data_IF_407250707742
#
_entry.id   IF_407250707742
#
_cell.length_a   1.000
_cell.length_b   1.000
_cell.length_c   1.000
_cell.angle_alpha   90.00
_cell.angle_beta   90.00
_cell.angle_gamma   90.00
#
_symmetry.space_group_name_H-M   'P 1'
#
loop_
_entity.id
_entity.type
_entity.pdbx_description
1 polymer ?
#
# COMPACT_ATOMS: atom_id res chain seq x y z
N UNK A 1 8.73 -19.65 -16.21
CA UNK A 1 9.57 -19.81 -14.83
C UNK A 1 10.38 -18.91 -15.21
N UNK A 2 10.74 -17.78 -13.73
CA UNK A 2 11.36 -16.87 -13.34
C UNK A 2 11.46 -15.26 -13.29
N UNK A 3 10.76 -15.61 -12.52
CA UNK A 3 10.17 -14.19 -11.65
C UNK A 3 10.30 -14.12 -10.30
N UNK A 4 10.49 -15.28 -9.42
CA UNK A 4 11.07 -14.89 -7.65
C UNK A 4 12.55 -15.37 -7.42
N UNK A 5 12.91 -14.00 -8.62
CA UNK A 5 14.40 -13.58 -8.15
C UNK A 5 14.21 -12.85 -6.74
N UNK A 6 14.12 -13.57 -5.57
CA UNK A 6 14.70 -12.80 -4.46
C UNK A 6 13.75 -11.85 -3.90
N UNK A 7 12.08 -12.37 -4.01
CA UNK A 7 11.21 -11.91 -2.63
C UNK A 7 11.91 -11.96 -1.51
N UNK A 8 12.88 -12.61 -1.03
CA UNK A 8 13.47 -13.03 0.33
C UNK A 8 14.23 -11.57 0.83
N UNK A 9 14.79 -10.65 -0.56
CA UNK A 9 15.38 -9.57 0.37
C UNK A 9 13.96 -8.20 -0.08
N UNK A 10 13.40 -8.27 -0.41
CA UNK A 10 12.44 -7.34 -0.89
C UNK A 10 12.03 -6.41 0.82
N UNK A 11 11.99 -4.97 0.68
CA UNK A 11 11.50 -4.34 1.51
C UNK A 11 10.20 -4.46 1.89
N UNK A 12 10.30 -3.45 3.09
CA UNK A 12 8.80 -3.31 3.17
C UNK A 12 7.68 -2.30 1.93
N UNK A 13 8.18 -1.37 1.64
CA UNK A 13 7.56 -0.99 0.52
C UNK A 13 7.34 -1.36 -0.95
N UNK A 14 8.51 -2.37 -1.18
CA UNK A 14 8.31 -3.24 -2.27
C UNK A 14 7.23 -4.83 -2.02
N UNK A 15 6.84 -5.17 -0.90
CA UNK A 15 5.97 -5.73 -0.25
C UNK A 15 5.06 -5.87 -0.53
N UNK A 16 4.25 -3.90 -0.09
CA UNK A 16 3.33 -2.86 -0.10
C UNK A 16 2.82 -3.26 -1.49
N UNK A 17 4.01 -2.52 -2.28
CA UNK A 17 3.64 -2.76 -4.27
C UNK A 17 3.23 -4.09 -4.46
N UNK A 18 3.76 -5.28 -4.14
CA UNK A 18 3.28 -6.34 -4.72
C UNK A 18 2.24 -6.63 -4.63
N UNK A 19 1.39 -6.28 -3.28
CA UNK A 19 0.15 -6.81 -2.90
C UNK A 19 -0.52 -4.98 -3.81
N UNK A 20 -0.66 -4.08 -4.20
CA UNK A 20 -1.12 -3.24 -4.92
C UNK A 20 -1.16 -3.51 -6.15
N UNK A 21 -0.17 -4.35 -6.45
CA UNK A 21 -0.30 -4.15 -8.32
C UNK A 21 -0.99 -5.88 -8.93
N UNK A 22 -2.00 -6.27 -7.56
CA UNK A 22 -2.53 -7.45 -7.94
C UNK A 22 -4.25 -6.79 -7.96
N UNK A 23 -4.34 -5.02 -7.18
CA UNK A 23 -5.27 -4.61 -6.93
C UNK A 23 -6.23 -4.34 -8.15
N UNK A 24 -7.47 -4.99 -8.74
CA UNK A 24 -8.27 -4.84 -9.86
C UNK A 24 -8.68 -3.67 -9.81
N UNK A 25 -8.58 -3.20 -8.93
CA UNK A 25 -9.18 -1.64 -9.11
C UNK A 25 -8.29 -0.86 -9.45
N UNK A 26 -6.54 -0.69 -9.03
CA UNK A 26 -5.72 0.04 -9.32
C UNK A 26 -5.26 -0.60 -10.72
N UNK A 27 -5.18 -1.56 -11.10
CA UNK A 27 -4.88 -2.04 -12.59
C UNK A 27 -5.70 -1.01 -13.62
N UNK A 28 -7.04 -1.10 -13.06
CA UNK A 28 -8.47 -0.55 -14.07
C UNK A 28 -8.12 1.24 -13.95
N UNK A 29 -8.00 2.00 -13.21
CA UNK A 29 -7.24 3.03 -12.79
C UNK A 29 -6.37 3.24 -13.33
N UNK A 30 -5.24 2.54 -13.39
CA UNK A 30 -3.75 2.70 -13.98
C UNK A 30 -3.83 2.95 -15.72
N UNK A 31 -4.68 1.82 -15.89
CA UNK A 31 -4.65 1.33 -17.68
C UNK A 31 -5.99 2.83 -18.16
N UNK A 32 -6.53 3.27 -17.47
CA UNK A 32 -7.49 4.89 -17.17
C UNK A 32 -6.40 5.91 -17.71
N UNK A 33 -5.69 6.19 -16.61
CA UNK A 33 -4.84 6.95 -16.29
C UNK A 33 -4.26 7.13 -17.40
N UNK A 34 -3.29 6.27 -17.69
CA UNK A 34 -1.85 5.97 -18.34
C UNK A 34 -2.79 6.10 -20.27
N UNK A 35 -3.89 5.59 -20.22
CA UNK A 35 -4.24 6.35 -21.39
C UNK A 35 -4.45 7.81 -21.73
N UNK A 36 -5.24 8.27 -20.79
CA UNK A 36 -5.44 9.75 -20.52
C UNK A 36 -3.66 10.58 -20.88
N UNK A 37 -2.90 10.08 -19.92
CA UNK A 37 -1.97 10.46 -20.08
C UNK A 37 -0.72 10.60 -21.54
N UNK A 38 -1.15 9.84 -21.76
CA UNK A 38 -0.44 9.64 -23.04
C UNK A 38 -1.08 10.04 -24.05
N UNK A 39 -2.81 10.30 -24.06
CA UNK A 39 -3.61 11.34 -24.98
C UNK A 39 -2.81 12.73 -24.47
N UNK A 40 -2.68 13.12 -23.92
CA UNK A 40 -2.36 14.68 -23.35
C UNK A 40 -1.30 14.53 -23.90
N UNK A 41 0.26 13.57 -23.72
CA UNK A 41 1.29 13.99 -24.20
C UNK A 41 1.33 13.76 -25.89
N UNK A 42 0.34 13.20 -26.67
CA UNK A 42 0.37 13.36 -27.82
C UNK A 42 -0.15 14.56 -28.57
N UNK A 43 -1.22 15.29 -27.60
CA UNK A 43 -1.86 16.74 -28.26
C UNK A 43 -0.82 17.44 -27.70
N UNK A 44 -0.16 17.75 -26.61
CA UNK A 44 0.91 18.96 -26.01
C UNK A 44 2.16 18.04 -25.89
N UNK A 45 2.88 17.29 -26.31
CA UNK A 45 4.18 16.98 -26.24
C UNK A 45 4.53 16.59 -24.86
N UNK A 46 5.63 15.97 -24.71
CA UNK A 46 6.34 15.47 -23.33
C UNK A 46 7.46 15.99 -23.20
N UNK A 47 7.88 16.67 -21.66
CA UNK A 47 9.11 17.44 -21.46
C UNK A 47 10.41 17.16 -22.04
N UNK A 48 11.03 18.26 -22.09
CA UNK A 48 10.82 19.32 -21.92
C UNK A 48 9.84 20.02 -22.78
N UNK A 49 9.52 19.89 -23.93
CA UNK A 49 8.86 20.40 -25.19
C UNK A 49 7.72 20.95 -24.88
N UNK A 50 6.78 20.13 -23.39
CA UNK A 50 6.03 20.39 -23.76
C UNK A 50 5.01 21.79 -23.56
N UNK A 51 4.02 21.85 -24.45
CA UNK A 51 2.85 23.15 -23.93
C UNK A 51 1.96 22.95 -22.62
N UNK A 52 2.96 23.50 -21.52
CA UNK A 52 1.92 23.38 -20.47
C UNK A 52 0.70 24.68 -20.11
N UNK A 53 1.16 25.45 -20.94
CA UNK A 53 -0.31 26.76 -20.74
C UNK A 53 -1.47 25.49 -21.37
N UNK A 54 -1.25 24.96 -22.69
CA UNK A 54 -2.18 24.58 -23.51
C UNK A 54 -2.88 23.13 -22.63
N UNK A 55 -2.14 22.25 -21.34
CA UNK A 55 -1.63 21.49 -21.36
C UNK A 55 -2.83 21.68 -19.72
N UNK A 56 -2.64 22.91 -19.12
CA UNK A 56 -3.44 23.73 -17.46
C UNK A 56 -4.66 23.94 -18.18
N UNK A 57 -5.06 23.94 -19.01
CA UNK A 57 -6.46 24.42 -19.85
C UNK A 57 -7.24 23.24 -19.84
N UNK A 58 -6.55 22.05 -20.34
CA UNK A 58 -7.11 20.47 -20.61
C UNK A 58 -7.84 19.99 -19.42
N UNK A 59 -9.18 19.78 -19.40
CA UNK A 59 -9.87 19.15 -18.21
C UNK A 59 -9.98 17.93 -17.56
N UNK A 60 -9.26 16.85 -19.14
CA UNK A 60 -8.63 15.71 -18.76
C UNK A 60 -7.28 15.76 -17.70
N UNK A 61 -6.87 17.00 -17.63
CA UNK A 61 -5.14 16.96 -17.18
C UNK A 61 -5.38 16.39 -15.65
N UNK A 62 -6.78 16.99 -15.19
CA UNK A 62 -7.20 16.88 -13.76
C UNK A 62 -8.13 15.39 -13.54
N UNK A 63 -7.52 15.44 -12.22
CA UNK A 63 -8.56 13.86 -11.41
C UNK A 63 -9.73 15.02 -11.00
N UNK A 64 -11.28 13.77 -10.56
CA UNK A 64 -10.72 12.58 -10.77
C UNK A 64 -11.05 12.09 -11.51
N UNK A 65 -10.58 10.61 -12.32
CA UNK A 65 -10.91 9.93 -13.05
C UNK A 65 -12.16 10.33 -13.77
N UNK A 66 -12.50 9.52 -15.19
CA UNK A 66 -14.11 9.91 -15.92
C UNK A 66 -14.86 8.62 -14.85
N UNK A 67 -15.68 8.71 -14.47
CA UNK A 67 -16.35 7.78 -13.91
C UNK A 67 -15.84 7.41 -12.27
N UNK A 68 -14.28 8.17 -11.69
CA UNK A 68 -13.83 7.81 -10.33
C UNK A 68 -14.80 8.45 -9.21
N UNK A 69 -14.39 8.12 -8.45
CA UNK A 69 -14.79 8.88 -6.86
C UNK A 69 -13.80 9.38 -6.52
N UNK A 70 -13.97 10.97 -5.88
CA UNK A 70 -13.21 11.50 -4.84
C UNK A 70 -12.64 10.48 -4.45
N UNK A 71 -10.93 10.34 -4.22
CA UNK A 71 -10.51 9.97 -3.39
C UNK A 71 -11.02 10.22 -1.82
N UNK A 72 -11.20 9.16 -0.94
CA UNK A 72 -11.17 9.33 0.61
C UNK A 72 -9.98 10.26 0.52
N UNK A 73 -10.03 10.80 1.28
CA UNK A 73 -9.19 12.49 2.31
C UNK A 73 -8.23 11.77 3.07
N UNK A 74 -7.30 11.16 1.62
CA UNK A 74 -5.78 10.52 2.09
C UNK A 74 -5.23 11.87 3.02
N UNK A 75 -4.56 11.32 4.19
CA UNK A 75 -4.08 12.68 4.80
C UNK A 75 -2.54 13.03 4.52
N UNK A 76 -2.59 14.07 3.68
CA UNK A 76 -1.73 14.67 2.94
C UNK A 76 -1.75 15.76 2.11
N UNK A 77 -1.15 16.49 2.15
CA UNK A 77 -1.08 18.03 0.95
C UNK A 77 -1.61 17.37 -0.13
N UNK A 78 -3.26 17.73 -0.40
CA UNK A 78 -3.53 18.08 -1.48
C UNK A 78 -2.47 19.16 -2.70
N UNK A 79 -1.98 18.44 -3.53
CA UNK A 79 -1.42 18.83 -4.70
C UNK A 79 -2.80 20.02 -5.58
N UNK A 80 -3.15 20.90 -4.59
CA UNK A 80 -4.05 21.91 -5.27
C UNK A 80 -3.20 22.33 -6.32
N UNK A 81 -3.95 22.69 -7.30
CA UNK A 81 -3.82 23.12 -8.47
C UNK A 81 -3.64 24.55 -8.80
N UNK A 82 -3.75 25.69 -9.50
CA UNK A 82 -3.75 26.83 -9.55
C UNK A 82 -5.84 27.39 -9.21
N UNK A 83 -6.59 26.45 -9.61
CA UNK A 83 -7.98 25.95 -9.11
C UNK A 83 -8.73 25.17 -8.73
N UNK A 84 -7.80 24.75 -7.01
CA UNK A 84 -8.25 23.51 -6.64
C UNK A 84 -8.58 22.51 -7.29
N UNK A 85 -8.29 22.57 -8.60
CA UNK A 85 -8.16 20.96 -9.12
C UNK A 85 -7.04 20.29 -8.95
N UNK A 86 -7.07 19.00 -8.70
CA UNK A 86 -6.11 17.80 -8.54
C UNK A 86 -5.47 17.78 -10.11
N UNK A 87 -3.76 17.79 -10.35
CA UNK A 87 -3.48 17.21 -11.82
C UNK A 87 -3.62 15.29 -11.83
N UNK A 88 -4.17 15.36 -12.55
CA UNK A 88 -4.69 13.72 -12.81
C UNK A 88 -3.28 12.39 -12.20
N UNK A 89 -1.87 13.07 -12.52
CA UNK A 89 -1.37 12.10 -11.59
C UNK A 89 -0.82 12.18 -10.22
N UNK A 90 -1.23 13.73 -9.74
CA UNK A 90 -1.11 13.77 -7.87
C UNK A 90 -2.78 13.54 -7.72
N UNK A 91 -3.53 13.14 -8.31
CA UNK A 91 -5.01 12.36 -8.11
C UNK A 91 -4.66 10.78 -7.76
N UNK A 92 -3.99 10.45 -8.92
CA UNK A 92 -4.05 8.86 -9.41
C UNK A 92 -2.88 8.45 -7.96
N UNK A 93 -2.05 9.08 -7.67
CA UNK A 93 -1.01 9.22 -6.50
C UNK A 93 -1.64 8.61 -5.34
N UNK A 94 -2.34 10.23 -5.06
CA UNK A 94 -3.22 10.23 -3.89
C UNK A 94 -3.91 9.02 -3.37
N UNK A 95 -4.86 8.53 -4.41
CA UNK A 95 -5.55 7.69 -3.98
C UNK A 95 -5.10 6.18 -3.97
N UNK A 96 -3.81 5.79 -4.25
CA UNK A 96 -3.27 4.83 -4.15
C UNK A 96 -2.18 5.00 -3.24
N UNK A 97 -1.78 6.13 -2.71
CA UNK A 97 -0.91 6.02 -1.36
C UNK A 97 0.43 6.22 -2.11
N UNK A 98 0.99 6.87 -3.27
CA UNK A 98 2.06 7.41 -3.67
C UNK A 98 2.21 8.79 -3.93
N UNK A 99 3.33 9.74 -3.12
CA UNK A 99 3.53 11.17 -3.67
C UNK A 99 4.30 11.45 -5.06
N UNK A 100 4.33 10.30 -6.27
CA UNK A 100 5.01 10.15 -6.90
C UNK A 100 4.09 10.16 -7.85
N UNK A 101 4.75 10.03 -9.08
CA UNK A 101 4.15 9.45 -10.15
C UNK A 101 3.51 7.70 -9.74
N UNK A 102 2.52 7.39 -10.54
CA UNK A 102 1.93 6.27 -10.05
C UNK A 102 2.59 5.00 -11.25
N UNK A 103 3.08 3.90 -10.21
CA UNK A 103 3.52 2.98 -10.73
C UNK A 103 3.38 1.99 -11.53
N UNK A 104 3.67 1.42 -12.64
CA UNK A 104 2.63 0.41 -13.43
C UNK A 104 2.71 -0.79 -13.04
N UNK A 105 1.48 -1.84 -12.93
CA UNK A 105 0.92 -2.76 -12.38
C UNK A 105 1.57 -3.95 -12.87
N UNK A 106 2.40 -3.56 -13.93
CA UNK A 106 2.68 -4.61 -14.93
C UNK A 106 4.06 -5.33 -14.90
N UNK A 107 4.78 -4.00 -14.08
CA UNK A 107 6.27 -4.27 -14.35
C UNK A 107 6.57 -4.96 -13.53
N UNK A 108 7.93 -5.73 -14.05
CA UNK A 108 8.41 -6.92 -13.71
C UNK A 108 8.89 -7.18 -12.07
N UNK A 109 10.61 -5.86 -12.21
CA UNK A 109 11.14 -6.05 -11.39
C UNK A 109 10.69 -5.28 -10.44
N UNK A 110 11.02 -5.69 -9.25
CA UNK A 110 9.95 -4.43 -8.17
C UNK A 110 10.85 -3.00 -7.71
N UNK A 111 9.95 -1.94 -7.63
CA UNK A 111 11.10 -0.25 -8.11
C UNK A 111 11.95 -0.41 -6.75
N UNK A 112 12.76 0.25 -7.01
CA UNK A 112 13.45 0.99 -5.91
C UNK A 112 12.86 1.84 -5.19
N UNK A 113 13.86 2.10 -4.10
CA UNK A 113 13.37 2.84 -2.89
C UNK A 113 12.91 4.20 -2.96
N UNK A 114 13.76 4.92 -3.89
CA UNK A 114 13.52 6.19 -4.13
C UNK A 114 12.55 6.25 -5.21
N UNK A 115 11.57 5.19 -6.52
CA UNK A 115 10.34 5.44 -6.85
C UNK A 115 9.43 4.86 -5.85
N UNK A 116 9.24 4.07 -4.76
CA UNK A 116 8.67 3.83 -4.07
C UNK A 116 8.97 5.08 -2.46
N UNK A 117 7.93 6.16 -3.56
CA UNK A 117 7.85 7.00 -1.98
C UNK A 117 6.51 7.19 -1.80
N UNK A 118 5.86 6.00 -0.86
CA UNK A 118 4.32 6.56 0.23
C UNK A 118 4.39 7.00 0.76
N UNK A 119 3.37 7.63 0.89
CA UNK A 119 2.30 8.61 1.93
C UNK A 119 1.86 7.73 2.74
N UNK A 120 2.13 8.91 4.17
CA UNK A 120 1.70 8.36 5.01
C UNK A 120 0.50 7.43 5.19
N UNK A 121 0.33 6.02 5.97
CA UNK A 121 -1.17 5.23 5.60
C UNK A 121 -2.11 6.51 6.08
N UNK A 122 -3.24 6.61 6.39
CA UNK A 122 -4.30 6.67 6.86
C UNK A 122 -4.01 6.25 8.30
N UNK A 123 -4.67 6.68 9.37
CA UNK A 123 -4.83 6.13 10.38
C UNK A 123 -5.60 4.90 10.54
N UNK A 124 -5.62 3.49 11.04
CA UNK A 124 -6.26 2.71 11.30
C UNK A 124 -7.56 3.27 11.52
N UNK A 125 -9.01 3.51 10.62
CA UNK A 125 -10.08 3.66 11.27
C UNK A 125 -10.80 2.32 12.52
N UNK A 126 -9.74 1.62 12.55
CA UNK A 126 -10.05 0.53 13.68
C UNK A 126 -9.02 -0.47 13.60
N UNK A 127 -8.45 -1.31 14.86
CA UNK A 127 -7.10 -1.98 15.03
C UNK A 127 -7.88 -3.27 14.57
N UNK A 128 -7.34 -3.62 13.22
CA UNK A 128 -8.38 -5.17 12.51
C UNK A 128 -8.16 -6.55 13.15
N UNK A 129 -6.71 -6.15 14.08
CA UNK A 129 -6.84 -7.93 14.49
C UNK A 129 -7.05 -8.04 15.77
N UNK A 130 -7.81 -8.13 16.31
CA UNK A 130 -8.19 -8.42 17.67
C UNK A 130 -7.30 -8.96 18.60
N UNK A 131 -6.16 -9.99 17.67
CA UNK A 131 -5.73 -11.17 18.67
C UNK A 131 -4.00 -10.22 18.95
N UNK A 132 -4.02 -9.68 18.08
CA UNK A 132 -2.66 -8.60 18.34
C UNK A 132 -2.66 -7.06 18.98
N UNK A 133 -4.05 -7.39 19.63
CA UNK A 133 -4.57 -5.36 20.03
C UNK A 133 -4.41 -5.92 21.33
N UNK A 134 -3.56 -4.68 21.98
CA UNK A 134 -3.56 -5.02 23.29
C UNK A 134 -3.80 -3.11 24.21
N UNK A 135 -4.96 -2.86 24.68
CA UNK A 135 -4.90 -1.95 25.05
C UNK A 135 -4.45 -1.75 26.97
N UNK A 136 -3.56 -0.49 26.89
CA UNK A 136 -2.78 0.21 28.48
C UNK A 136 -2.99 1.38 28.55
N UNK A 137 -3.62 1.16 29.46
CA UNK A 137 -4.22 2.70 30.12
C UNK A 137 -2.90 3.25 30.77
N UNK A 138 -2.61 4.35 31.10
CA UNK A 138 -1.89 5.46 31.59
C UNK A 138 -2.53 6.08 32.73
N UNK A 139 -2.62 6.04 34.19
CA UNK A 139 -2.94 7.45 35.17
C UNK A 139 -1.69 8.65 35.23
N UNK A 140 -2.25 9.45 34.67
CA UNK A 140 -1.52 10.81 34.87
C UNK A 140 -1.83 11.18 35.94
N UNK A 141 -2.09 11.05 37.38
CA UNK A 141 -1.85 11.38 38.43
C UNK A 141 -0.45 11.00 38.89
N UNK A 142 0.37 9.99 38.20
CA UNK A 142 0.92 9.17 38.77
C UNK A 142 2.39 9.41 37.77
N UNK A 143 3.62 9.31 38.74
CA UNK A 143 4.73 9.31 37.29
C UNK A 143 4.49 8.11 36.41
N UNK A 144 5.27 8.94 35.18
CA UNK A 144 5.04 7.97 34.16
C UNK A 144 6.24 6.70 33.87
N UNK A 145 7.40 6.62 34.41
CA UNK A 145 8.15 6.17 34.35
C UNK A 145 8.23 4.56 35.09
N UNK A 146 7.72 4.33 35.81
CA UNK A 146 7.52 3.23 36.79
C UNK A 146 6.13 2.34 35.63
N UNK A 147 5.06 3.03 35.28
CA UNK A 147 3.89 2.59 34.73
C UNK A 147 4.52 2.29 32.95
N UNK A 148 5.27 2.94 32.47
CA UNK A 148 6.43 2.87 31.50
C UNK A 148 6.48 1.05 31.11
N UNK A 149 7.56 1.13 32.72
CA UNK A 149 8.09 -0.39 32.69
C UNK A 149 7.63 -1.29 33.12
N UNK A 150 6.17 -0.79 33.61
CA UNK A 150 5.28 -1.99 33.47
C UNK A 150 4.34 -2.14 32.32
N UNK A 151 3.90 -1.22 31.35
CA UNK A 151 3.55 -1.51 30.37
C UNK A 151 4.54 -2.10 28.73
N UNK A 152 6.18 -2.53 29.28
CA UNK A 152 6.94 -2.58 28.35
C UNK A 152 6.87 -4.65 28.99
N UNK A 153 6.82 -4.69 30.09
CA UNK A 153 6.18 -6.00 30.38
C UNK A 153 5.15 -6.68 30.09
N UNK A 154 3.84 -6.04 29.63
CA UNK A 154 2.91 -6.41 29.72
C UNK A 154 3.26 -7.00 27.95
N UNK A 155 3.33 -5.95 27.37
CA UNK A 155 3.55 -5.70 25.91
C UNK A 155 4.74 -7.06 25.65
N UNK A 156 5.83 -7.30 26.18
CA UNK A 156 6.62 -8.42 26.25
C UNK A 156 5.94 -9.84 26.27
N UNK A 157 5.14 -10.02 27.35
CA UNK A 157 4.39 -11.25 28.04
C UNK A 157 3.55 -11.73 27.04
N UNK A 158 2.37 -10.72 26.30
CA UNK A 158 1.58 -10.42 25.33
C UNK A 158 2.39 -11.30 24.18
N UNK A 159 3.33 -10.97 23.54
CA UNK A 159 4.06 -11.14 22.78
C UNK A 159 4.91 -12.49 22.48
N UNK A 160 5.18 -13.27 23.70
CA UNK A 160 5.57 -14.25 24.12
C UNK A 160 4.50 -15.37 23.86
N UNK A 161 3.25 -14.85 24.33
CA UNK A 161 2.22 -15.50 24.44
C UNK A 161 1.45 -15.98 23.17
N UNK A 162 1.41 -14.69 22.14
CA UNK A 162 1.14 -15.12 20.86
C UNK A 162 2.01 -15.93 20.12
N UNK A 163 3.37 -16.07 20.04
CA UNK A 163 4.12 -16.74 19.87
C UNK A 163 3.87 -18.71 19.81
N UNK A 164 4.04 -18.26 21.25
CA UNK A 164 3.63 -19.97 21.97
C UNK A 164 2.15 -20.25 21.14
N UNK A 165 1.37 -19.59 20.73
CA UNK A 165 0.32 -20.03 19.96
C UNK A 165 0.96 -20.03 18.45
N UNK A 166 1.90 -20.20 18.00
CA UNK A 166 2.40 -20.38 16.79
C UNK A 166 2.36 -19.02 16.01
N UNK A 167 1.79 -17.38 16.90
CA UNK A 167 1.58 -16.55 15.89
C UNK A 167 3.27 -15.61 15.84
N UNK A 168 3.09 -14.92 15.11
CA UNK A 168 4.22 -14.23 14.48
C UNK A 168 4.05 -12.64 15.40
N UNK A 169 4.88 -12.70 16.56
CA UNK A 169 4.36 -11.38 16.95
C UNK A 169 5.96 -10.74 17.54
N UNK A 170 5.97 -9.14 17.36
CA UNK A 170 5.15 -8.28 16.75
C UNK A 170 5.71 -8.38 15.29
N UNK A 171 4.55 -8.25 14.27
CA UNK A 171 4.43 -8.48 12.78
C UNK A 171 5.78 -7.64 12.45
N UNK A 172 6.74 -8.51 11.54
CA UNK A 172 8.02 -7.61 11.17
C UNK A 172 8.14 -8.32 9.94
N UNK A 173 8.73 -7.45 8.95
CA UNK A 173 8.83 -7.64 7.10
C UNK A 173 9.29 -9.17 7.55
N UNK A 174 10.42 -8.91 8.27
CA UNK A 174 11.62 -10.73 8.17
C UNK A 174 10.56 -11.67 8.30
N UNK A 175 9.51 -11.63 9.16
CA UNK A 175 8.23 -13.01 10.20
C UNK A 175 7.07 -13.16 9.34
N UNK A 176 6.75 -12.10 8.35
CA UNK A 176 6.12 -12.22 7.41
C UNK A 176 6.08 -12.86 6.08
N UNK A 177 7.75 -12.28 5.84
CA UNK A 177 8.14 -12.63 3.90
C UNK A 177 7.47 -14.31 3.10
N UNK A 178 7.62 -15.35 4.32
CA UNK A 178 7.08 -17.05 3.90
C UNK A 178 5.54 -16.56 3.53
N UNK A 179 4.93 -16.03 4.94
CA UNK A 179 3.15 -16.13 4.49
C UNK A 179 3.47 -14.67 3.43
N UNK A 180 3.89 -13.95 3.06
CA UNK A 180 3.11 -12.94 1.78
C UNK A 180 3.53 -13.55 0.61
N UNK A 181 5.00 -14.29 0.80
CA UNK A 181 5.47 -15.10 -0.65
C UNK A 181 3.92 -15.86 -1.27
N UNK A 182 3.69 -17.12 0.16
CA UNK A 182 2.62 -17.88 -0.33
C UNK A 182 1.49 -17.19 -1.03
N UNK A 183 1.51 -16.14 -0.12
CA UNK A 183 -0.19 -15.05 -0.26
C UNK A 183 0.32 -14.77 -1.86
N UNK A 184 0.96 -14.06 -2.24
CA UNK A 184 2.00 -13.74 -3.95
C UNK A 184 1.25 -14.63 -4.61
N UNK A 185 2.00 -15.84 -4.73
CA UNK A 185 1.67 -16.65 -5.67
C UNK A 185 0.48 -17.34 -5.04
N UNK A 186 -0.40 -17.69 -4.22
CA UNK A 186 -1.61 -17.71 -4.27
C UNK A 186 -2.75 -16.77 -5.13
N UNK A 187 -2.92 -15.96 -5.49
CA UNK A 187 -3.09 -14.42 -6.14
C UNK A 187 -2.89 -14.51 -7.60
N UNK A 188 -1.36 -15.47 -8.31
CA UNK A 188 -1.11 -15.10 -9.00
C UNK A 188 -1.70 -16.79 -9.89
N UNK A 189 -1.78 -17.77 -9.27
CA UNK A 189 -2.29 -19.15 -9.30
C UNK A 189 -4.16 -18.48 -9.40
N UNK A 190 -4.87 -18.01 -8.69
CA UNK A 190 -5.93 -16.84 -9.03
C UNK A 190 -6.29 -16.49 -10.70
N UNK A 191 -5.74 -15.44 -10.42
CA UNK A 191 -5.26 -14.68 -11.64
C UNK A 191 -5.32 -15.50 -13.27
N UNK A 192 -4.61 -16.95 -12.88
CA UNK A 192 -4.04 -17.79 -13.88
C UNK A 192 -4.82 -18.69 -13.90
N UNK A 193 -6.45 -19.08 -13.20
CA UNK A 193 -7.47 -19.51 -13.16
C UNK A 193 -7.20 -21.05 -12.53
N UNK A 194 -5.94 -21.32 -11.81
CA UNK A 194 -5.17 -22.44 -11.47
C UNK A 194 -6.45 -22.91 -10.05
N UNK A 195 -6.86 -24.39 -9.82
CA UNK A 195 -7.58 -24.72 -9.09
C UNK A 195 -6.60 -24.66 -7.52
N UNK A 196 -7.35 -24.29 -6.20
CA UNK A 196 -6.69 -23.95 -4.79
C UNK A 196 -7.37 -24.65 -4.28
N UNK A 197 -6.64 -25.13 -3.18
CA UNK A 197 -6.83 -26.23 -2.13
C UNK A 197 -7.92 -25.36 -1.41
N UNK A 198 -8.50 -26.24 -0.38
CA UNK A 198 -9.58 -25.25 0.90
C UNK A 198 -8.52 -24.59 2.01
N UNK A 199 -7.65 -25.48 2.24
CA UNK A 199 -6.36 -24.84 3.20
C UNK A 199 -6.28 -23.35 2.57
N UNK A 200 -5.93 -23.21 1.06
CA UNK A 200 -5.32 -22.06 0.42
C UNK A 200 -6.50 -21.36 0.18
N UNK A 201 -7.38 -21.57 0.62
CA UNK A 201 -8.72 -20.80 0.12
C UNK A 201 -8.92 -19.59 1.33
N UNK A 202 -8.61 -20.10 2.71
CA UNK A 202 -8.56 -18.65 3.71
C UNK A 202 -7.45 -18.32 3.79
N UNK A 203 -6.19 -18.82 3.17
CA UNK A 203 -5.22 -17.57 3.22
C UNK A 203 -5.63 -16.75 1.83
N UNK A 204 -5.85 -17.09 0.44
CA UNK A 204 -6.80 -16.57 -0.72
C UNK A 204 -7.19 -14.90 0.17
N UNK A 205 -8.15 -15.52 0.95
CA UNK A 205 -9.63 -14.73 1.03
C UNK A 205 -8.13 -13.32 1.69
N UNK A 206 -7.67 -13.76 2.91
CA UNK A 206 -6.31 -13.18 3.30
C UNK A 206 -5.54 -12.42 2.59
N UNK A 207 -4.98 -12.92 1.24
CA UNK A 207 -4.11 -12.46 0.34
C UNK A 207 -5.21 -11.12 -0.44
N UNK A 208 -6.36 -11.42 -0.51
CA UNK A 208 -7.40 -10.58 -1.73
C UNK A 208 -7.50 -9.15 -0.40
N UNK A 209 -7.26 -9.45 0.81
CA UNK A 209 -7.71 -8.30 1.87
C UNK A 209 -6.79 -7.44 1.25
N UNK A 210 -5.25 -8.03 1.51
CA UNK A 210 -4.40 -7.53 1.08
C UNK A 210 -3.63 -6.51 0.36
N UNK A 211 -4.20 -6.95 -0.58
CA UNK A 211 -4.65 -6.45 -2.19
C UNK A 211 -5.46 -5.28 -1.81
N UNK A 212 -6.93 -4.82 -1.73
CA UNK A 212 -7.47 -4.01 -1.13
C UNK A 212 -7.01 -2.81 0.10
N UNK A 213 -6.87 -3.69 1.01
CA UNK A 213 -6.35 -2.28 1.96
C UNK A 213 -5.16 -2.68 2.93
N UNK A 214 -4.66 -3.76 2.62
CA UNK A 214 -4.22 -4.43 3.76
C UNK A 214 -2.37 -3.75 3.61
N UNK A 215 -2.01 -3.96 2.15
CA UNK A 215 -0.62 -2.87 1.86
C UNK A 215 -0.50 -1.94 2.54
N UNK A 216 -1.49 -1.15 2.76
CA UNK A 216 -1.15 0.03 4.15
C UNK A 216 -1.00 -0.78 4.96
N UNK A 217 -1.18 -1.84 5.72
CA UNK A 217 -0.82 -2.02 6.72
C UNK A 217 0.68 -2.57 6.64
N UNK A 218 0.65 -2.88 5.85
CA UNK A 218 2.40 -3.50 5.57
C UNK A 218 3.35 -1.96 5.64
N UNK A 219 2.90 -1.12 5.21
CA UNK A 219 3.39 0.65 5.39
C UNK A 219 3.86 0.78 6.76
N UNK A 220 2.79 0.56 7.49
CA UNK A 220 2.65 0.67 9.11
C UNK A 220 3.90 -0.01 9.76
N UNK A 221 4.21 -0.71 9.73
CA UNK A 221 5.52 -1.54 9.97
C UNK A 221 6.60 -1.14 10.11
N UNK A 222 7.35 -1.33 10.84
CA UNK A 222 9.00 -0.60 10.90
C UNK A 222 9.83 -0.80 9.66
N UNK A 223 10.22 0.22 9.28
CA UNK A 223 11.29 -0.12 8.47
C UNK A 223 12.18 -1.63 9.03
N UNK A 224 12.84 -2.28 8.04
CA UNK A 224 13.90 -3.16 8.87
C UNK A 224 14.80 -2.41 7.84
N UNK A 225 15.81 -1.99 9.30
CA UNK A 225 17.53 -1.69 9.42
C UNK A 225 17.77 -2.94 8.97
#
# INVERSE_FOLDING_TARGET
>A
MTGDADCASWTRDQWAWAFLRRNPDYQADYHHFIALWHALEADYGTPPNRDFSRWKRDPRAYGPLPGGNLPNPVTGERCAGENDQTLLECWMGAKWGFYKFPLDPQRIDPPGPSELAWRPPPAPAVCSDPDYRQDISFDLSLPLPPQLEAAKFRLVSRAAELRRRGRAAPKTVVNQRKRWAQMLRLLDAMAAGMAVSKLDTELLREAQTMVKTGYLDILRLAAAE
#
